data_IF_352943640122
#
_entry.id   IF_352943640122
#
_cell.length_a   1.000
_cell.length_b   1.000
_cell.length_c   1.000
_cell.angle_alpha   90.00
_cell.angle_beta   90.00
_cell.angle_gamma   90.00
#
_symmetry.space_group_name_H-M   'P 1'
#
loop_
_entity.id
_entity.type
_entity.pdbx_description
1 polymer ?
#
# COMPACT_ATOMS: atom_id res chain seq x y z
N UNK A 1 9.08 5.56 3.47
CA UNK A 1 9.74 5.12 2.32
C UNK A 1 8.52 4.90 0.74
N UNK A 2 8.44 5.54 0.54
CA UNK A 2 7.92 5.77 -1.46
C UNK A 2 7.93 4.48 -2.40
N UNK A 3 6.48 3.23 -2.02
CA UNK A 3 6.70 2.65 -2.44
C UNK A 3 5.52 2.51 -4.07
N UNK A 4 6.33 1.67 -5.05
CA UNK A 4 5.19 1.95 -6.27
C UNK A 4 5.27 0.48 -6.92
N UNK A 5 3.86 -0.10 -7.13
CA UNK A 5 3.70 -1.63 -7.39
C UNK A 5 2.58 -1.52 -8.38
N UNK A 6 2.75 -2.85 -9.00
CA UNK A 6 1.45 -3.05 -9.36
C UNK A 6 1.11 -4.35 -9.22
N UNK A 7 -0.79 -4.27 -8.77
CA UNK A 7 -1.33 -5.41 -8.22
C UNK A 7 -2.33 -5.58 -9.28
N UNK A 8 -2.70 -6.84 -9.24
CA UNK A 8 -3.72 -7.69 -10.08
C UNK A 8 -5.29 -7.86 -9.61
N UNK A 9 -6.26 -7.17 -9.58
CA UNK A 9 -7.31 -7.04 -9.41
C UNK A 9 -8.42 -8.04 -10.22
N UNK A 10 -9.16 -8.39 -10.20
CA UNK A 10 -10.04 -8.92 -11.37
C UNK A 10 -9.73 -8.45 -12.19
N UNK A 11 -7.53 -9.50 -12.88
CA UNK A 11 -7.83 -9.75 -14.26
C UNK A 11 -7.38 -7.98 -14.92
N UNK A 12 -7.45 -7.39 -14.07
CA UNK A 12 -6.87 -5.97 -14.33
C UNK A 12 -5.42 -5.65 -13.42
N UNK A 13 -4.47 -5.25 -14.03
CA UNK A 13 -3.75 -4.69 -13.59
C UNK A 13 -3.84 -3.04 -13.15
N UNK A 14 -3.27 -3.02 -11.60
CA UNK A 14 -3.35 -1.03 -11.40
C UNK A 14 -1.88 -1.26 -10.90
N UNK A 15 -0.98 0.29 -11.12
CA UNK A 15 -0.31 0.47 -10.76
C UNK A 15 -0.53 1.63 -9.40
N UNK A 16 -0.05 1.25 -8.71
CA UNK A 16 -0.25 1.70 -6.75
C UNK A 16 0.78 2.70 -6.60
N UNK A 17 0.89 4.03 -6.34
CA UNK A 17 2.12 4.86 -6.14
C UNK A 17 1.33 4.88 -4.14
N UNK A 18 2.45 4.34 -3.26
CA UNK A 18 1.91 4.83 -1.68
C UNK A 18 3.12 4.78 -1.56
N UNK A 19 2.81 5.05 0.43
CA UNK A 19 4.09 5.49 1.19
C UNK A 19 3.86 5.07 2.38
N UNK A 20 4.88 4.17 2.97
CA UNK A 20 5.00 3.32 4.35
C UNK A 20 5.75 4.30 5.34
N UNK A 21 5.09 4.90 6.51
CA UNK A 21 5.91 5.19 7.20
C UNK A 21 6.28 3.98 8.41
N UNK A 22 7.35 3.48 8.70
CA UNK A 22 7.82 2.44 9.67
C UNK A 22 7.50 3.00 10.71
N UNK A 23 6.95 1.83 11.51
CA UNK A 23 5.93 1.65 12.70
C UNK A 23 7.40 1.93 13.81
N UNK A 24 7.21 2.47 15.14
CA UNK A 24 8.01 2.00 16.10
C UNK A 24 8.23 0.51 16.55
N UNK A 25 9.39 0.50 17.16
CA UNK A 25 9.61 -0.57 17.79
C UNK A 25 9.00 -0.83 19.68
N UNK A 26 8.64 -1.32 19.91
CA UNK A 26 7.81 -1.83 21.72
C UNK A 26 9.39 -1.58 22.08
N UNK A 27 8.89 -0.50 23.18
CA UNK A 27 10.24 -0.38 24.72
C UNK A 27 9.44 -0.54 25.68
N UNK A 28 10.75 -0.29 26.70
CA UNK A 28 10.11 -0.62 28.15
C UNK A 28 8.57 0.39 28.04
N UNK A 29 9.06 1.51 27.91
CA UNK A 29 8.40 2.56 28.38
C UNK A 29 6.68 3.11 27.24
N UNK A 30 7.36 2.40 25.85
CA UNK A 30 6.14 2.45 24.99
C UNK A 30 6.33 1.29 24.15
N UNK A 31 4.82 1.25 24.03
CA UNK A 31 3.92 0.18 23.15
C UNK A 31 4.47 0.07 21.73
N UNK A 32 4.91 0.86 21.31
CA UNK A 32 5.24 0.33 20.07
C UNK A 32 4.27 1.57 19.17
N UNK A 33 4.65 0.81 17.40
CA UNK A 33 3.56 1.54 16.78
C UNK A 33 3.45 0.68 15.37
N UNK A 34 2.43 -0.26 14.83
CA UNK A 34 2.45 -1.05 13.41
C UNK A 34 3.01 0.37 12.90
N UNK A 35 3.56 -0.20 11.19
CA UNK A 35 3.49 0.57 9.96
C UNK A 35 2.50 1.29 9.79
N UNK A 36 2.75 2.44 9.11
CA UNK A 36 1.12 3.09 8.41
C UNK A 36 1.27 2.71 6.65
N UNK A 37 0.30 2.57 6.25
CA UNK A 37 0.37 2.37 4.77
C UNK A 37 -0.81 3.67 4.26
N UNK A 38 -0.28 4.83 3.56
CA UNK A 38 -0.78 5.53 2.85
C UNK A 38 -0.79 5.56 1.12
N UNK A 39 -2.14 5.44 0.71
CA UNK A 39 -2.16 5.36 -0.70
C UNK A 39 -2.25 6.59 -1.28
N UNK A 40 -1.38 7.08 -2.23
CA UNK A 40 -1.62 8.56 -3.19
C UNK A 40 -2.56 8.67 -4.30
N UNK A 41 -2.07 7.11 -4.87
CA UNK A 41 -3.02 7.31 -6.28
C UNK A 41 -3.01 5.70 -6.86
N UNK A 42 -3.79 5.64 -7.56
CA UNK A 42 -3.70 4.66 -8.63
C UNK A 42 -4.39 4.38 -9.67
N UNK A 43 -3.62 3.96 -10.72
CA UNK A 43 -4.10 3.91 -12.28
C UNK A 43 -4.22 3.22 -12.52
N UNK A 44 -5.72 2.91 -13.52
CA UNK A 44 -5.63 1.47 -14.29
C UNK A 44 -4.74 1.64 -15.38
N UNK A 45 -4.98 0.11 -16.33
CA UNK A 45 -4.59 -0.13 -17.48
C UNK A 45 -4.50 0.79 -18.46
N UNK A 46 -5.49 2.06 -18.63
CA UNK A 46 -4.87 3.07 -19.30
C UNK A 46 -4.01 4.07 -18.98
N UNK A 47 -4.00 4.16 -17.74
CA UNK A 47 -3.15 4.96 -17.05
C UNK A 47 -4.05 5.91 -16.87
N UNK A 48 -5.40 5.93 -16.08
CA UNK A 48 -6.30 6.37 -15.73
C UNK A 48 -6.20 6.73 -13.94
N UNK A 49 -6.27 7.73 -13.23
CA UNK A 49 -6.13 7.64 -12.09
C UNK A 49 -7.35 7.09 -11.66
N UNK A 50 -7.85 6.69 -10.95
CA UNK A 50 -8.94 5.78 -10.02
C UNK A 50 -9.29 5.85 -8.52
N UNK A 51 -8.86 6.56 -7.91
CA UNK A 51 -8.55 6.50 -6.42
C UNK A 51 -9.73 6.70 -6.14
N UNK A 52 -10.54 7.34 -6.40
CA UNK A 52 -11.78 8.30 -5.87
C UNK A 52 -13.10 6.71 -6.16
N UNK A 53 -12.84 6.62 -7.03
CA UNK A 53 -13.87 5.25 -7.15
C UNK A 53 -13.49 3.91 -7.13
N UNK A 54 -12.56 3.84 -6.25
CA UNK A 54 -12.26 2.35 -5.38
C UNK A 54 -13.13 1.43 -4.48
N UNK A 55 -13.58 0.22 -5.15
CA UNK A 55 -14.22 -0.37 -4.24
C UNK A 55 -13.29 -0.49 -3.13
N UNK A 56 -13.88 -0.74 -1.35
CA UNK A 56 -13.68 -1.35 -0.34
C UNK A 56 -12.50 -2.67 -0.40
N UNK A 57 -13.29 -3.51 -0.80
CA UNK A 57 -12.36 -4.77 -1.56
C UNK A 57 -11.04 -4.73 -2.21
N UNK A 58 -11.11 -4.17 -2.62
CA UNK A 58 -9.75 -3.73 -3.66
C UNK A 58 -9.16 -2.46 -2.92
N UNK A 59 -9.39 -1.57 -1.83
CA UNK A 59 -8.66 -0.96 -1.23
C UNK A 59 -7.90 -1.93 -0.38
N UNK A 60 -8.54 -2.95 0.24
CA UNK A 60 -7.98 -3.43 0.89
C UNK A 60 -6.80 -4.45 0.25
N UNK A 61 -6.80 -4.99 -0.35
CA UNK A 61 -6.11 -5.90 -1.43
C UNK A 61 -5.22 -4.77 -1.89
N UNK A 62 -4.94 -3.35 -2.21
CA UNK A 62 -4.11 -2.65 -2.52
C UNK A 62 -3.08 -2.59 -1.47
N UNK A 63 -3.53 -2.55 -0.36
CA UNK A 63 -3.19 -2.48 1.44
C UNK A 63 -2.27 -3.20 1.43
N UNK A 64 -2.98 -4.44 1.63
CA UNK A 64 -2.03 -6.07 1.50
C UNK A 64 -1.03 -6.02 0.93
N UNK A 65 -0.83 -5.66 -0.60
CA UNK A 65 0.13 -5.54 -1.75
C UNK A 65 1.12 -4.77 -1.33
N UNK A 66 0.96 -3.63 -0.77
CA UNK A 66 2.13 -2.69 -0.41
C UNK A 66 2.76 -3.04 1.29
N UNK A 67 2.08 -3.72 1.94
CA UNK A 67 2.19 -4.19 3.30
C UNK A 67 3.63 -4.88 2.86
N UNK A 68 3.23 -6.04 2.05
CA UNK A 68 3.90 -7.34 0.92
C UNK A 68 5.11 -6.81 0.76
N UNK A 69 5.02 -5.42 -0.16
CA UNK A 69 6.18 -5.02 -0.70
C UNK A 69 7.41 -4.07 0.08
N UNK A 70 6.47 -4.15 1.12
CA UNK A 70 7.10 -2.77 2.11
C UNK A 70 7.90 -4.29 2.94
N UNK A 71 7.26 -5.26 3.31
CA UNK A 71 8.11 -6.33 4.17
C UNK A 71 9.65 -6.56 3.35
N UNK A 72 9.53 -7.62 2.15
CA UNK A 72 10.57 -7.51 1.31
C UNK A 72 11.25 -6.38 1.32
N UNK A 73 11.02 -5.06 1.27
CA UNK A 73 11.97 -4.27 1.24
C UNK A 73 12.81 -3.69 2.21
N UNK A 74 12.39 -4.90 3.64
CA UNK A 74 12.59 -4.46 5.13
C UNK A 74 13.46 -5.27 5.29
N UNK A 75 13.60 -6.80 4.67
CA UNK A 75 14.72 -7.70 4.91
C UNK A 75 15.74 -7.63 4.73
#
# INVERSE_FOLDING_TARGET
MKIQIEVEFEDTVYAVDATVTPGEPATYDYQGSPPEIEIWVVYDESGCEIIDGIESDMFYTIEDEVYKAYERLSE
#
